data_IF_465948176358
#
_entry.id   IF_465948176358
#
_cell.length_a   1.000
_cell.length_b   1.000
_cell.length_c   1.000
_cell.angle_alpha   90.00
_cell.angle_beta   90.00
_cell.angle_gamma   90.00
#
_symmetry.space_group_name_H-M   'P 1'
#
loop_
_entity.id
_entity.type
_entity.pdbx_description
1 polymer ?
#
# COMPACT_ATOMS: atom_id res chain seq x y z
N UNK A 1 -5.04 7.83 -8.23
CA UNK A 1 -5.85 6.74 -8.86
C UNK A 1 -6.47 6.48 -7.65
N UNK A 2 -7.81 5.99 -7.73
CA UNK A 2 -8.50 5.67 -6.65
C UNK A 2 -9.02 3.88 -7.39
N UNK A 3 -10.09 3.31 -6.02
CA UNK A 3 -10.63 2.39 -6.54
C UNK A 3 -11.22 2.34 -7.71
N UNK A 4 -12.04 3.44 -7.77
CA UNK A 4 -13.25 3.68 -8.87
C UNK A 4 -12.33 4.15 -10.16
N UNK A 5 -11.05 3.98 -10.13
CA UNK A 5 -10.32 4.49 -11.12
C UNK A 5 -9.62 3.34 -12.00
N UNK A 6 -9.36 2.77 -10.98
CA UNK A 6 -8.65 1.28 -11.58
C UNK A 6 -9.88 0.38 -11.89
N UNK A 7 -11.38 0.58 -11.18
CA UNK A 7 -12.35 -0.23 -11.92
C UNK A 7 -12.45 0.31 -13.34
N UNK A 8 -12.23 1.48 -13.91
CA UNK A 8 -12.60 2.27 -15.02
C UNK A 8 -11.85 1.72 -16.02
N UNK A 9 -10.82 1.73 -15.57
CA UNK A 9 -9.52 1.24 -16.33
C UNK A 9 -9.62 -0.11 -16.84
N UNK A 10 -10.34 -0.87 -15.50
CA UNK A 10 -10.23 -2.43 -15.89
C UNK A 10 -11.37 -2.27 -17.03
N UNK A 11 -12.06 -1.53 -16.47
CA UNK A 11 -13.47 -1.56 -17.52
C UNK A 11 -13.00 -1.49 -19.22
N UNK A 12 -12.36 -0.45 -18.99
CA UNK A 12 -12.26 -0.20 -20.68
C UNK A 12 -11.39 -1.17 -21.16
N UNK A 13 -10.73 -1.64 -20.71
CA UNK A 13 -9.50 -2.88 -20.96
C UNK A 13 -9.51 -4.25 -21.50
N UNK A 14 -10.81 -4.29 -20.73
CA UNK A 14 -11.39 -5.70 -21.03
C UNK A 14 -12.76 -5.70 -21.82
N UNK A 15 -13.39 -4.68 -21.27
CA UNK A 15 -15.12 -5.24 -21.51
C UNK A 15 -16.09 -4.97 -20.77
N UNK A 16 -15.29 -5.54 -19.50
CA UNK A 16 -16.59 -6.63 -18.34
C UNK A 16 -17.45 -5.43 -17.80
N UNK A 17 -18.48 -5.45 -17.39
CA UNK A 17 -19.41 -4.77 -16.80
C UNK A 17 -18.93 -3.99 -15.40
N UNK A 18 -19.18 -3.03 -15.03
CA UNK A 18 -18.96 -2.22 -13.47
C UNK A 18 -19.43 -3.30 -12.27
N UNK A 19 -20.30 -3.39 -12.67
CA UNK A 19 -21.08 -4.30 -11.11
C UNK A 19 -20.38 -5.56 -10.45
N UNK A 20 -19.61 -6.48 -11.93
CA UNK A 20 -19.35 -7.21 -11.52
C UNK A 20 -17.45 -6.82 -11.58
N UNK A 21 -16.95 -6.16 -12.03
CA UNK A 21 -15.71 -6.29 -11.98
C UNK A 21 -15.47 -5.20 -10.55
N UNK A 22 -16.57 -4.59 -9.81
CA UNK A 22 -16.29 -3.95 -8.94
C UNK A 22 -16.32 -4.88 -7.82
N UNK A 23 -17.41 -5.56 -7.93
CA UNK A 23 -17.44 -6.87 -6.94
C UNK A 23 -15.99 -7.95 -7.04
N UNK A 24 -15.35 -7.80 -7.82
CA UNK A 24 -14.47 -8.83 -8.29
C UNK A 24 -13.07 -8.26 -7.15
N UNK A 25 -12.85 -6.73 -7.97
CA UNK A 25 -11.75 -6.02 -6.79
C UNK A 25 -12.39 -5.90 -5.01
N UNK A 26 -13.39 -5.80 -5.14
CA UNK A 26 -13.99 -5.50 -3.64
C UNK A 26 -13.13 -7.10 -3.15
N UNK A 27 -13.86 -8.03 -3.35
CA UNK A 27 -13.73 -9.31 -3.01
C UNK A 27 -12.26 -9.53 -2.56
N UNK A 28 -11.43 -9.25 -3.87
CA UNK A 28 -9.75 -9.44 -4.06
C UNK A 28 -9.45 -8.70 -2.38
N UNK A 29 -9.78 -7.51 -2.73
CA UNK A 29 -9.26 -6.88 -1.24
C UNK A 29 -9.71 -7.20 0.11
N UNK A 30 -11.17 -7.75 0.21
CA UNK A 30 -11.39 -8.45 1.37
C UNK A 30 -10.87 -9.68 1.60
N UNK A 31 -10.47 -10.21 0.66
CA UNK A 31 -9.72 -11.71 0.92
C UNK A 31 -8.39 -11.79 1.56
N UNK A 32 -7.45 -10.22 1.10
CA UNK A 32 -6.01 -10.19 1.51
C UNK A 32 -6.14 -9.86 2.63
N UNK A 33 -7.35 -8.69 2.98
CA UNK A 33 -7.38 -8.35 4.67
C UNK A 33 -7.94 -9.45 5.41
N UNK A 34 -8.52 -10.62 4.97
CA UNK A 34 -9.15 -11.91 6.17
C UNK A 34 -7.80 -12.51 5.93
N UNK A 35 -6.50 -12.67 5.70
CA UNK A 35 -5.75 -13.73 5.41
C UNK A 35 -5.13 -12.74 6.33
N UNK A 36 -4.44 -11.59 6.17
CA UNK A 36 -3.03 -11.09 7.03
C UNK A 36 -4.59 -10.72 8.32
N UNK A 37 -5.19 -10.89 8.70
CA UNK A 37 -5.97 -10.79 10.03
C UNK A 37 -6.03 -12.05 10.86
N UNK A 38 -5.84 -13.45 10.09
CA UNK A 38 -5.83 -14.50 10.49
C UNK A 38 -4.02 -15.06 10.73
N UNK A 39 -3.82 -14.04 9.78
CA UNK A 39 -2.11 -14.34 10.41
C UNK A 39 -1.23 -15.18 9.20
N UNK A 40 -1.89 -14.87 8.34
CA UNK A 40 -1.61 -15.17 6.93
C UNK A 40 -0.87 -14.30 5.69
N UNK A 41 0.21 -14.64 5.04
CA UNK A 41 0.90 -13.51 4.41
C UNK A 41 0.03 -13.94 3.04
N UNK A 42 0.24 -13.00 1.96
CA UNK A 42 -0.31 -13.33 0.98
C UNK A 42 0.88 -12.90 -0.18
N UNK A 43 0.82 -13.68 -1.01
CA UNK A 43 1.90 -13.61 -2.00
C UNK A 43 1.21 -13.76 -3.26
N UNK A 44 1.41 -12.31 -4.14
CA UNK A 44 1.34 -12.20 -5.89
C UNK A 44 2.06 -12.19 -6.11
N UNK A 45 2.74 -13.21 -6.99
CA UNK A 45 3.60 -13.35 -8.19
C UNK A 45 3.47 -12.48 -9.34
N UNK A 46 5.41 -11.73 -8.96
CA UNK A 46 5.19 -11.02 -9.77
C UNK A 46 4.73 -9.42 -9.50
N UNK A 47 3.84 -9.07 -8.63
CA UNK A 47 3.34 -7.83 -7.95
C UNK A 47 4.20 -7.55 -6.46
N UNK A 48 3.78 -8.81 -5.97
CA UNK A 48 4.11 -8.17 -4.32
C UNK A 48 3.66 -9.13 -3.95
N UNK A 49 4.17 -8.71 -1.70
CA UNK A 49 3.76 -9.77 -1.38
C UNK A 49 3.05 -8.85 -0.02
N UNK A 50 2.06 -9.42 1.13
CA UNK A 50 1.06 -8.65 1.76
C UNK A 50 1.48 -9.18 3.16
N UNK A 51 2.76 -8.63 3.53
CA UNK A 51 3.25 -9.91 4.61
C UNK A 51 2.94 -8.85 6.69
N UNK A 52 2.45 -9.06 7.37
CA UNK A 52 2.75 -9.15 8.36
C UNK A 52 3.80 -9.12 9.69
N UNK A 53 4.09 -7.84 9.62
CA UNK A 53 5.30 -7.32 9.95
C UNK A 53 5.24 -6.79 11.74
N UNK A 54 6.14 -7.57 12.94
CA UNK A 54 5.47 -7.16 13.90
C UNK A 54 6.68 -5.63 14.34
N UNK A 55 6.29 -5.00 15.26
CA UNK A 55 6.60 -3.80 15.29
C UNK A 55 6.66 -3.83 17.56
N UNK A 56 7.91 -4.13 17.63
CA UNK A 56 8.24 -3.69 19.15
C UNK A 56 7.33 -2.47 19.68
N UNK A 57 7.59 -2.92 20.85
CA UNK A 57 7.23 -1.55 22.05
C UNK A 57 7.91 -0.36 21.82
N UNK A 58 7.44 0.51 21.96
CA UNK A 58 8.55 2.04 21.96
C UNK A 58 7.91 2.97 22.87
N UNK A 59 8.86 3.77 22.75
CA UNK A 59 8.50 4.92 23.59
C UNK A 59 8.05 5.98 22.79
N UNK A 60 7.39 6.70 22.73
CA UNK A 60 7.06 7.92 21.32
C UNK A 60 6.73 9.36 22.39
N UNK A 61 6.62 10.51 22.14
CA UNK A 61 6.52 11.42 22.86
C UNK A 61 4.86 12.22 22.49
N UNK A 62 4.36 12.61 23.05
CA UNK A 62 2.97 13.24 22.78
C UNK A 62 3.54 14.88 22.66
N UNK A 63 3.38 15.37 21.63
CA UNK A 63 3.97 16.59 21.64
C UNK A 63 3.36 17.64 22.30
N UNK A 64 1.95 17.80 21.83
CA UNK A 64 1.06 18.97 22.94
C UNK A 64 1.80 18.72 24.36
N UNK A 65 1.38 17.93 24.49
CA UNK A 65 1.57 17.57 26.07
C UNK A 65 2.68 17.33 26.78
N UNK A 66 3.52 17.46 25.85
CA UNK A 66 4.92 17.04 26.20
C UNK A 66 5.10 15.60 26.88
N UNK A 67 4.84 14.64 26.69
CA UNK A 67 4.88 13.71 27.81
C UNK A 67 5.15 12.62 27.14
N UNK A 68 5.62 11.87 27.62
CA UNK A 68 6.10 10.22 27.02
C UNK A 68 5.08 9.61 26.77
N UNK A 69 4.67 8.74 25.87
CA UNK A 69 3.73 7.51 26.20
C UNK A 69 3.87 6.37 25.38
N UNK A 70 3.73 5.25 26.12
CA UNK A 70 4.14 3.73 25.14
C UNK A 70 3.13 3.41 24.54
N UNK A 71 4.18 3.18 23.51
CA UNK A 71 3.36 2.83 21.79
C UNK A 71 3.44 1.14 21.97
N UNK A 72 2.72 -0.42 22.30
CA UNK A 72 2.56 -1.34 22.40
C UNK A 72 2.86 -2.28 21.44
N UNK A 73 3.52 -3.22 21.43
CA UNK A 73 4.12 -4.06 20.82
C UNK A 73 2.73 -4.26 19.86
N UNK A 74 3.08 -4.54 18.26
CA UNK A 74 1.82 -4.77 17.56
C UNK A 74 2.65 -5.44 16.17
N UNK A 75 1.29 -6.04 15.62
CA UNK A 75 1.42 -6.45 14.06
C UNK A 75 0.98 -5.03 12.97
N UNK A 76 1.30 -5.15 12.17
CA UNK A 76 0.86 -4.34 11.21
C UNK A 76 0.97 -5.39 9.25
N UNK A 77 0.06 -4.89 9.11
CA UNK A 77 0.35 -5.52 7.58
C UNK A 77 1.53 -4.22 6.46
N UNK A 78 2.19 -4.74 5.85
CA UNK A 78 3.12 -4.25 5.09
C UNK A 78 3.15 -4.87 3.74
N UNK A 79 3.09 -4.29 2.47
CA UNK A 79 3.21 -4.48 0.87
C UNK A 79 4.83 -4.44 0.55
N UNK A 80 5.19 -5.76 0.10
CA UNK A 80 6.63 -5.50 -0.23
C UNK A 80 6.71 -5.52 -1.50
N UNK A 81 6.91 -4.89 -2.62
CA UNK A 81 6.68 -5.23 -4.02
C UNK A 81 7.88 -6.49 -4.81
N UNK A 82 7.21 -7.03 -5.27
CA UNK A 82 8.14 -8.01 -5.91
C UNK A 82 9.46 -7.32 -7.43
N UNK A 83 10.90 -7.66 -6.91
CA UNK A 83 11.84 -7.06 -7.66
C UNK A 83 11.35 -6.57 -8.63
N UNK A 84 10.55 -7.72 -9.75
CA UNK A 84 10.56 -6.83 -10.82
C UNK A 84 9.53 -5.05 -10.97
N UNK A 85 8.87 -5.69 -9.81
CA UNK A 85 7.81 -4.11 -10.14
C UNK A 85 8.57 -3.23 -9.27
N UNK A 86 9.75 -3.32 -8.67
CA UNK A 86 10.54 -2.47 -8.08
C UNK A 86 11.46 -1.55 -9.13
N UNK A 87 11.96 -2.43 -9.88
CA UNK A 87 12.52 -2.45 -11.37
C UNK A 87 12.03 -1.91 -12.11
N UNK A 88 10.89 -1.78 -12.22
CA UNK A 88 9.98 -0.92 -13.50
C UNK A 88 9.74 0.30 -13.23
N UNK A 89 9.58 0.49 -11.97
CA UNK A 89 9.62 1.71 -11.07
C UNK A 89 10.60 2.34 -11.10
N UNK A 90 11.52 1.84 -10.97
CA UNK A 90 12.86 2.72 -10.57
C UNK A 90 13.49 2.74 -12.00
N UNK A 91 13.22 2.31 -12.77
CA UNK A 91 13.55 2.71 -14.28
C UNK A 91 12.92 3.23 -15.01
N UNK A 92 11.44 3.82 -14.66
CA UNK A 92 10.27 4.69 -15.38
C UNK A 92 9.99 5.71 -14.86
N UNK A 93 10.92 5.87 -13.36
CA UNK A 93 10.00 6.97 -13.02
C UNK A 93 11.31 8.08 -11.83
N UNK A 94 11.20 9.29 -12.44
CA UNK A 94 12.26 10.12 -12.42
C UNK A 94 12.78 10.00 -10.94
N UNK A 95 14.00 10.62 -10.42
CA UNK A 95 14.50 10.13 -9.14
C UNK A 95 13.48 11.44 -8.41
N UNK A 96 12.50 11.20 -7.19
CA UNK A 96 12.20 12.03 -6.43
C UNK A 96 12.98 12.30 -4.93
N UNK A 97 13.38 13.67 -4.93
CA UNK A 97 14.06 13.98 -3.86
C UNK A 97 13.51 13.92 -2.82
N UNK A 98 14.05 13.38 -1.55
CA UNK A 98 13.07 13.47 -0.38
C UNK A 98 13.10 15.03 0.20
N UNK A 99 12.02 15.52 0.34
CA UNK A 99 11.95 16.93 0.90
C UNK A 99 11.63 17.00 1.93
N UNK A 100 11.95 18.02 3.23
CA UNK A 100 11.62 18.29 4.02
C UNK A 100 10.45 19.06 4.04
N UNK A 101 10.51 20.02 3.05
CA UNK A 101 8.93 20.66 2.76
C UNK A 101 8.43 19.47 1.75
N UNK A 102 6.55 19.95 1.68
CA UNK A 102 6.10 19.39 1.14
C UNK A 102 6.09 19.37 -0.01
N UNK A 103 6.01 20.42 -0.59
CA UNK A 103 6.00 19.68 -1.52
C UNK A 103 6.45 19.45 -2.47
N UNK A 104 6.71 19.24 -2.40
CA UNK A 104 6.45 19.43 -3.74
C UNK A 104 6.03 18.70 -4.62
N UNK A 105 5.92 18.23 -4.61
CA UNK A 105 5.58 18.10 -5.17
C UNK A 105 5.19 18.14 -6.55
N UNK A 106 5.47 18.01 -6.49
CA UNK A 106 5.18 17.36 -7.41
C UNK A 106 5.14 17.48 -8.05
N UNK A 107 5.70 17.39 -8.51
CA UNK A 107 5.94 17.03 -8.96
C UNK A 107 6.44 16.99 -9.74
N UNK A 108 7.33 16.61 -10.14
CA UNK A 108 7.25 16.06 -10.72
C UNK A 108 7.36 15.83 -10.81
N UNK A 109 7.89 15.89 -11.35
CA UNK A 109 8.53 15.59 -11.81
C UNK A 109 8.80 15.76 -12.51
N UNK A 110 9.34 15.49 -12.88
CA UNK A 110 9.53 15.26 -13.79
C UNK A 110 9.74 15.21 -14.35
#
# INVERSE_FOLDING_TARGET
MTKADIITEIISETGYERIETKKVIETFMKKIKQSLTSGENVYLRGFGSFIIKYRAKKLGRHISKNMSIVIPAHNIPVFKPAKTFTELVKKNVSIKRKRNSISENKSTTI
#
